data_IF_690862871803
#
_entry.id   IF_690862871803
#
_cell.length_a   1.000
_cell.length_b   1.000
_cell.length_c   1.000
_cell.angle_alpha   90.00
_cell.angle_beta   90.00
_cell.angle_gamma   90.00
#
_symmetry.space_group_name_H-M   'P 1'
#
loop_
_entity.id
_entity.type
_entity.pdbx_description
1 polymer ?
#
# COMPACT_ATOMS: atom_id res chain seq x y z
N UNK A 1 7.73 9.05 14.66
CA UNK A 1 9.24 9.71 15.10
C UNK A 1 10.16 8.80 14.49
N UNK A 2 9.99 7.36 15.35
CA UNK A 2 11.18 6.50 15.04
C UNK A 2 11.88 6.38 14.10
N UNK A 3 11.26 5.71 12.90
CA UNK A 3 11.23 5.63 11.65
C UNK A 3 12.41 6.95 10.58
N UNK A 4 11.65 8.22 11.23
CA UNK A 4 12.37 9.62 10.65
C UNK A 4 13.74 9.44 11.52
N UNK A 5 13.99 9.58 12.90
CA UNK A 5 14.90 9.70 13.62
C UNK A 5 15.64 8.77 12.98
N UNK A 6 15.41 7.55 12.33
CA UNK A 6 16.24 6.55 12.12
C UNK A 6 16.95 6.90 10.15
N UNK A 7 16.36 7.59 9.98
CA UNK A 7 17.24 8.41 8.68
C UNK A 7 16.62 7.98 7.34
N UNK A 8 15.00 7.67 7.55
CA UNK A 8 13.87 7.42 6.63
C UNK A 8 13.86 9.12 5.61
N UNK A 9 13.69 8.83 4.60
CA UNK A 9 13.58 9.31 3.55
C UNK A 9 11.87 10.23 3.21
N UNK A 10 10.84 9.54 3.80
CA UNK A 10 9.67 9.60 3.57
C UNK A 10 8.96 8.68 4.62
N UNK A 11 7.87 9.21 4.89
CA UNK A 11 7.00 8.10 6.33
C UNK A 11 5.50 7.81 5.28
N UNK A 12 5.38 6.14 5.51
CA UNK A 12 4.42 5.59 5.25
C UNK A 12 3.51 4.80 6.72
N UNK A 13 2.13 5.28 6.26
CA UNK A 13 1.07 4.56 7.02
C UNK A 13 0.88 2.69 6.95
N UNK A 14 0.55 2.03 7.45
CA UNK A 14 0.09 0.93 6.53
C UNK A 14 -1.49 0.71 7.51
N UNK A 15 -2.23 0.13 6.80
CA UNK A 15 -4.17 -0.05 6.68
C UNK A 15 -4.42 -1.24 8.61
N UNK A 16 -3.47 -1.81 8.31
CA UNK A 16 -3.65 -2.94 9.23
C UNK A 16 -2.66 -2.84 10.60
N UNK A 17 -1.76 -2.43 10.61
CA UNK A 17 -1.40 -1.30 11.81
C UNK A 17 -2.15 -0.02 12.46
N UNK A 18 -2.78 0.54 11.62
CA UNK A 18 -3.31 1.54 12.02
C UNK A 18 -4.45 1.15 13.11
N UNK A 19 -5.39 0.21 12.50
CA UNK A 19 -6.34 -0.08 12.76
C UNK A 19 -6.25 -0.99 14.05
N UNK A 20 -4.93 -2.09 13.75
CA UNK A 20 -4.79 -2.92 14.81
C UNK A 20 -4.44 -1.99 16.68
N UNK A 21 -3.51 -1.00 16.34
CA UNK A 21 -3.12 0.13 17.27
C UNK A 21 -4.40 0.77 17.40
N UNK A 22 -5.77 1.15 17.16
CA UNK A 22 -6.95 1.54 17.63
C UNK A 22 -8.07 0.83 18.19
N UNK A 23 -7.58 -0.70 17.80
CA UNK A 23 -8.54 -2.12 17.87
C UNK A 23 -9.90 -2.42 17.27
N UNK A 24 -9.29 -1.70 16.04
CA UNK A 24 -10.03 -1.99 14.59
C UNK A 24 -9.32 -3.86 13.56
N UNK A 25 -10.19 -3.92 12.96
CA UNK A 25 -9.30 -5.26 12.17
C UNK A 25 -9.34 -4.06 10.88
N UNK A 26 -8.72 -4.70 9.83
CA UNK A 26 -8.46 -4.51 8.44
C UNK A 26 -9.44 -4.01 7.60
N UNK A 27 -9.07 -3.39 6.32
CA UNK A 27 -10.66 -3.70 5.94
C UNK A 27 -11.28 -2.57 5.70
N UNK A 28 -10.94 -1.19 6.07
CA UNK A 28 -11.61 -0.15 6.42
C UNK A 28 -12.49 -0.33 7.41
N UNK A 29 -12.72 -1.04 8.64
CA UNK A 29 -13.09 -1.36 9.52
C UNK A 29 -12.61 -0.34 10.96
N UNK A 30 -11.86 0.45 10.42
CA UNK A 30 -11.73 2.05 10.90
C UNK A 30 -12.18 2.98 10.37
N UNK A 31 -12.88 3.46 10.94
CA UNK A 31 -13.78 4.69 10.29
C UNK A 31 -12.70 5.70 9.84
N UNK A 32 -13.00 6.09 8.46
CA UNK A 32 -12.09 7.41 7.65
C UNK A 32 -11.74 8.56 8.50
N UNK A 33 -12.42 8.45 9.47
CA UNK A 33 -12.35 10.23 10.21
C UNK A 33 -10.80 9.83 11.44
N UNK A 34 -10.79 8.28 11.83
CA UNK A 34 -9.79 7.51 12.68
C UNK A 34 -8.45 7.98 11.91
N UNK A 35 -8.17 7.79 10.78
CA UNK A 35 -7.45 7.44 9.62
C UNK A 35 -6.87 9.09 9.12
N UNK A 36 -7.72 10.13 9.27
CA UNK A 36 -7.63 11.11 8.90
C UNK A 36 -6.56 12.18 10.12
N UNK A 37 -7.64 11.54 11.01
CA UNK A 37 -6.59 12.13 12.68
C UNK A 37 -5.23 11.84 12.97
N UNK A 38 -5.09 10.32 12.94
CA UNK A 38 -4.01 9.80 12.92
C UNK A 38 -2.49 10.29 11.94
N UNK A 39 -3.29 10.76 10.48
CA UNK A 39 -2.77 10.77 9.42
C UNK A 39 -2.11 12.80 9.92
N UNK A 40 -3.16 13.61 10.62
CA UNK A 40 -3.06 14.75 10.89
C UNK A 40 -1.82 14.78 12.30
N UNK A 41 -2.11 13.74 13.01
CA UNK A 41 -1.25 13.77 14.04
C UNK A 41 0.42 13.10 13.75
N UNK A 42 0.53 12.52 12.71
CA UNK A 42 1.66 12.35 12.32
C UNK A 42 2.42 13.43 11.19
N UNK A 43 1.06 14.07 10.35
CA UNK A 43 1.97 15.34 9.49
C UNK A 43 2.33 16.67 10.79
N UNK A 44 2.15 16.72 11.76
CA UNK A 44 2.23 17.70 12.49
C UNK A 44 3.36 17.69 13.19
N UNK A 45 4.50 16.24 12.90
CA UNK A 45 5.64 15.91 14.15
C UNK A 45 6.70 15.62 13.05
N UNK A 46 6.54 15.51 12.09
CA UNK A 46 7.29 15.38 10.69
C UNK A 46 7.55 16.39 9.60
N UNK A 47 8.62 16.44 9.06
CA UNK A 47 8.99 17.26 8.05
C UNK A 47 9.27 16.58 6.79
N UNK A 48 9.17 15.34 6.63
CA UNK A 48 9.06 14.27 6.04
C UNK A 48 7.90 14.11 4.73
N UNK A 49 7.85 13.49 3.64
CA UNK A 49 6.76 13.44 2.47
C UNK A 49 6.02 12.28 3.49
N UNK A 50 4.85 12.07 3.68
CA UNK A 50 4.03 11.50 4.05
C UNK A 50 3.29 10.75 3.21
N UNK A 51 3.00 9.53 2.80
CA UNK A 51 2.04 8.42 1.70
C UNK A 51 1.24 7.49 3.36
N UNK A 52 -0.15 7.25 2.53
CA UNK A 52 -1.07 6.83 3.19
C UNK A 52 -1.44 5.90 2.60
N UNK A 53 -1.60 4.96 3.61
CA UNK A 53 -2.54 3.15 2.68
C UNK A 53 -3.81 3.76 3.15
N UNK A 54 -4.59 3.91 1.84
CA UNK A 54 -5.49 4.29 1.66
C UNK A 54 -7.16 3.56 1.34
N UNK A 55 -6.19 2.07 1.28
CA UNK A 55 -7.30 0.80 1.02
C UNK A 55 -7.82 0.80 0.09
N UNK A 56 -9.26 0.71 -0.21
CA UNK A 56 -10.15 1.08 -1.70
C UNK A 56 -10.82 2.24 -1.82
N UNK A 57 -10.39 3.43 -1.03
CA UNK A 57 -10.74 4.60 -0.52
C UNK A 57 -11.74 5.25 0.11
N UNK A 58 -12.24 4.20 1.26
CA UNK A 58 -13.28 4.61 2.11
C UNK A 58 -14.69 4.46 1.47
N UNK A 59 -15.34 3.89 0.11
CA UNK A 59 -16.67 4.07 -0.42
C UNK A 59 -16.98 5.25 -1.30
N UNK A 60 -17.98 6.03 -1.19
CA UNK A 60 -18.49 6.80 -2.14
C UNK A 60 -18.01 8.07 -2.01
N UNK A 61 -17.54 8.00 -0.84
CA UNK A 61 -16.91 10.21 -0.12
C UNK A 61 -15.44 10.01 -1.29
N UNK A 62 -14.89 8.74 -1.70
CA UNK A 62 -13.43 8.44 -1.96
C UNK A 62 -12.77 9.73 -2.16
N UNK A 63 -13.60 10.52 -3.02
CA UNK A 63 -12.67 11.78 -3.69
C UNK A 63 -12.64 13.08 -2.41
N UNK A 64 -13.76 12.70 -1.68
CA UNK A 64 -13.85 14.30 -0.28
C UNK A 64 -12.88 13.51 0.69
N UNK A 65 -12.59 12.29 0.91
CA UNK A 65 -11.68 11.78 1.61
C UNK A 65 -10.27 12.05 0.98
N UNK A 66 -9.95 11.76 -0.02
CA UNK A 66 -8.69 12.51 -0.61
C UNK A 66 -8.48 13.35 -0.45
N UNK A 67 -9.40 14.70 -0.52
CA UNK A 67 -9.08 15.76 -0.37
C UNK A 67 -8.35 16.12 0.83
N UNK A 68 -8.88 15.43 2.11
CA UNK A 68 -9.19 15.52 3.15
C UNK A 68 -8.01 15.49 3.45
N UNK A 69 -7.05 14.37 3.13
CA UNK A 69 -5.58 13.87 3.07
C UNK A 69 -4.62 14.84 2.43
N UNK A 70 -5.02 15.33 1.44
CA UNK A 70 -4.29 16.32 0.53
C UNK A 70 -4.62 17.70 1.53
N UNK A 71 -5.14 18.19 2.46
CA UNK A 71 -4.91 19.24 2.99
C UNK A 71 -4.76 19.21 4.23
N UNK A 72 -4.15 17.45 4.48
CA UNK A 72 -3.66 17.11 5.55
C UNK A 72 -1.95 16.67 5.60
N UNK A 73 -1.91 17.13 4.35
CA UNK A 73 -0.45 17.22 3.79
C UNK A 73 0.13 16.38 3.63
N UNK A 74 -0.46 15.06 2.88
CA UNK A 74 -0.58 13.83 1.69
C UNK A 74 0.23 14.21 0.90
N UNK A 75 1.17 13.38 -0.21
CA UNK A 75 1.50 13.52 -0.95
C UNK A 75 2.04 12.08 -1.77
N UNK A 76 0.99 11.15 -1.28
CA UNK A 76 1.26 9.62 -1.63
C UNK A 76 0.23 9.15 -1.11
N UNK A 77 -0.57 7.69 -1.52
CA UNK A 77 -1.44 7.31 -1.43
C UNK A 77 -1.22 5.46 -1.97
N UNK A 78 -1.50 4.67 -1.38
CA UNK A 78 -1.55 3.19 -1.89
C UNK A 78 -3.15 3.30 -2.04
N UNK A 79 -3.62 2.54 -3.00
CA UNK A 79 -5.30 2.29 -3.28
C UNK A 79 -5.04 0.96 -3.98
N UNK A 80 -5.88 0.29 -2.84
CA UNK A 80 -6.04 -1.66 -3.71
C UNK A 80 -7.13 -1.66 -4.63
N UNK A 81 -7.48 -2.53 -5.00
CA UNK A 81 -8.35 -3.25 -6.20
C UNK A 81 -9.05 -4.50 -5.34
N UNK A 82 -9.49 -4.14 -3.80
CA UNK A 82 -10.02 -5.46 -3.12
C UNK A 82 -11.61 -4.86 -3.18
N UNK A 83 -12.10 -5.89 -3.46
CA UNK A 83 -14.20 -5.61 -3.19
C UNK A 83 -14.32 -5.80 -1.44
N UNK A 84 -14.98 -4.87 -0.67
CA UNK A 84 -14.09 -4.99 1.04
C UNK A 84 -15.49 -6.16 1.05
N UNK A 85 -15.25 -7.29 2.07
CA UNK A 85 -16.18 -8.17 2.90
C UNK A 85 -16.37 -9.22 1.30
N UNK A 86 -15.74 -9.05 0.58
CA UNK A 86 -15.98 -10.49 -0.69
C UNK A 86 -14.23 -10.69 -0.83
N UNK A 87 -14.70 -12.27 -1.56
CA UNK A 87 -12.74 -12.72 -1.63
C UNK A 87 -12.63 -12.21 -3.37
N UNK A 88 -12.85 -11.02 -3.94
CA UNK A 88 -12.96 -10.62 -5.02
C UNK A 88 -11.89 -9.22 -5.07
N UNK A 89 -11.09 -9.04 -6.72
CA UNK A 89 -11.11 -7.76 -6.76
C UNK A 89 -11.66 -7.06 -7.93
N UNK A 90 -12.10 -6.16 -7.33
CA UNK A 90 -12.25 -4.74 -9.12
C UNK A 90 -12.03 -5.58 -10.03
N UNK A 91 -13.06 -5.42 -10.85
CA UNK A 91 -13.12 -5.31 -12.49
C UNK A 91 -11.47 -4.07 -13.03
N UNK A 92 -11.02 -4.70 -13.78
CA UNK A 92 -9.83 -3.85 -14.62
C UNK A 92 -10.50 -2.10 -14.36
N UNK A 93 -11.87 -2.53 -15.51
CA UNK A 93 -11.97 -0.89 -15.75
C UNK A 93 -12.78 -0.08 -14.65
N UNK A 94 -13.45 -0.78 -13.76
CA UNK A 94 -13.96 0.10 -12.36
C UNK A 94 -12.26 0.40 -11.16
N UNK A 95 -11.25 -0.22 -11.51
CA UNK A 95 -10.66 0.04 -10.65
C UNK A 95 -9.80 1.14 -11.45
N UNK A 96 -9.66 1.26 -12.66
CA UNK A 96 -9.15 2.32 -13.24
C UNK A 96 -9.65 3.45 -13.38
N UNK A 97 -11.30 3.52 -13.22
CA UNK A 97 -12.30 4.92 -13.07
C UNK A 97 -12.06 5.20 -11.42
N UNK A 98 -11.74 4.48 -10.72
CA UNK A 98 -11.34 4.97 -9.38
C UNK A 98 -10.01 5.61 -9.19
N UNK A 99 -8.71 5.21 -9.90
CA UNK A 99 -7.40 5.88 -9.73
C UNK A 99 -7.57 6.98 -10.91
N UNK A 100 -8.62 7.17 -11.74
CA UNK A 100 -8.92 8.49 -12.77
C UNK A 100 -8.88 9.46 -12.18
N UNK A 101 -10.08 8.67 -11.21
CA UNK A 101 -11.25 10.29 -10.63
C UNK A 101 -10.52 11.08 -9.27
N UNK A 102 -9.22 10.01 -8.53
CA UNK A 102 -8.31 10.30 -7.89
C UNK A 102 -7.60 11.12 -8.09
N UNK A 103 -6.76 10.80 -9.05
CA UNK A 103 -5.60 11.51 -10.26
C UNK A 103 -6.72 12.97 -10.44
N UNK A 104 -7.50 12.77 -10.71
CA UNK A 104 -8.67 13.94 -11.17
C UNK A 104 -8.32 14.82 -10.33
N UNK A 105 -8.85 14.24 -8.90
CA UNK A 105 -9.20 14.72 -7.42
C UNK A 105 -7.73 15.71 -7.05
N UNK A 106 -6.61 15.28 -7.24
CA UNK A 106 -4.98 15.58 -6.55
C UNK A 106 -4.85 16.77 -7.92
N UNK A 107 -5.35 16.34 -8.88
CA UNK A 107 -4.84 17.22 -10.34
C UNK A 107 -5.34 18.90 -10.25
N UNK A 108 -7.41 18.96 -9.84
CA UNK A 108 -7.70 19.53 -9.23
C UNK A 108 -7.27 20.71 -8.20
N UNK A 109 -6.13 20.45 -7.09
CA UNK A 109 -5.99 21.16 -5.92
C UNK A 109 -4.47 21.58 -6.62
N UNK A 110 -3.76 21.00 -7.98
CA UNK A 110 -2.77 21.48 -7.79
C UNK A 110 -1.21 20.75 -7.34
N UNK A 111 -1.78 19.33 -6.54
CA UNK A 111 -0.88 18.57 -6.25
C UNK A 111 -0.70 17.07 -6.84
N UNK A 112 1.08 16.92 -7.53
CA UNK A 112 1.43 15.84 -8.24
C UNK A 112 1.49 14.86 -6.74
N UNK A 113 0.40 14.28 -6.79
CA UNK A 113 0.00 12.70 -5.86
C UNK A 113 1.43 11.66 -6.79
N UNK A 114 1.44 11.09 -5.65
CA UNK A 114 2.30 9.73 -5.82
C UNK A 114 1.09 8.59 -5.31
N UNK A 115 0.20 8.01 -6.47
CA UNK A 115 -0.56 6.84 -6.69
C UNK A 115 -0.24 5.70 -6.88
N UNK A 116 0.73 5.25 -5.92
CA UNK A 116 1.01 3.60 -5.78
C UNK A 116 -0.55 2.81 -5.83
N UNK A 117 -1.12 1.89 -7.10
CA UNK A 117 -1.97 0.93 -7.74
C UNK A 117 -1.81 -0.21 -7.08
N UNK A 118 -2.19 -0.47 -5.89
CA UNK A 118 -1.77 -1.69 -5.61
C UNK A 118 -3.19 -2.43 -6.12
N UNK A 119 -2.40 -4.11 -6.36
CA UNK A 119 -3.53 -5.69 -7.28
C UNK A 119 -3.29 -6.61 -6.06
N UNK A 120 -4.42 -6.77 -5.24
CA UNK A 120 -4.30 -8.01 -4.37
C UNK A 120 -4.24 -9.67 -5.09
N UNK A 121 -4.07 -9.06 -6.19
CA UNK A 121 -4.15 -10.66 -6.83
C UNK A 121 -3.04 -11.58 -6.28
N UNK A 122 -2.03 -11.71 -5.77
CA UNK A 122 -1.70 -12.89 -5.12
C UNK A 122 -1.60 -12.75 -3.92
N UNK A 123 -2.37 -11.93 -3.49
CA UNK A 123 -2.96 -12.30 -1.97
C UNK A 123 -3.97 -13.07 -1.78
N UNK A 124 -4.60 -13.32 -3.41
CA UNK A 124 -6.49 -13.98 -2.87
C UNK A 124 -5.95 -15.34 -3.19
N UNK A 125 -4.61 -15.67 -3.61
CA UNK A 125 -3.89 -16.67 -4.27
C UNK A 125 -2.43 -17.23 -3.26
N UNK A 126 -2.54 -17.79 -2.08
CA UNK A 126 -1.50 -18.05 -1.02
C UNK A 126 -0.96 -19.45 -1.40
N UNK A 127 -0.87 -19.57 -2.65
CA UNK A 127 -0.26 -21.02 -3.23
C UNK A 127 0.51 -20.11 -4.24
N UNK A 128 1.55 -19.95 -3.31
CA UNK A 128 3.49 -19.46 -4.42
C UNK A 128 3.22 -20.05 -6.15
N UNK A 129 2.70 -21.63 -6.10
CA UNK A 129 2.84 -22.41 -7.31
C UNK A 129 1.96 -21.75 -8.33
N UNK A 130 0.94 -21.33 -7.95
CA UNK A 130 -0.42 -20.79 -8.68
C UNK A 130 0.30 -19.32 -9.29
N UNK A 131 1.23 -18.72 -8.93
CA UNK A 131 1.26 -17.21 -9.30
C UNK A 131 1.92 -17.37 -10.36
N UNK A 132 2.58 -18.05 -11.36
CA UNK A 132 3.04 -17.92 -12.75
C UNK A 132 1.89 -17.87 -13.64
N UNK A 133 0.86 -18.14 -13.46
CA UNK A 133 -0.87 -18.69 -13.68
C UNK A 133 -1.29 -16.94 -13.81
N UNK A 134 -1.06 -16.19 -13.00
CA UNK A 134 -1.92 -14.80 -12.74
C UNK A 134 -0.93 -13.83 -13.29
N UNK A 135 0.18 -14.12 -13.72
CA UNK A 135 1.54 -12.70 -14.24
C UNK A 135 0.54 -12.19 -15.27
N UNK A 136 -0.16 -12.86 -16.47
CA UNK A 136 -1.27 -12.42 -17.70
C UNK A 136 -1.84 -11.55 -16.86
N UNK A 137 -2.94 -11.57 -15.97
CA UNK A 137 -3.67 -10.55 -15.04
C UNK A 137 -3.32 -9.49 -14.42
N UNK A 138 -2.35 -9.99 -13.68
CA UNK A 138 -1.13 -8.72 -12.89
C UNK A 138 -0.14 -7.50 -14.10
N UNK A 139 0.01 -8.25 -14.98
CA UNK A 139 -0.01 -7.59 -16.67
C UNK A 139 -0.49 -6.75 -17.21
N UNK A 140 -1.95 -6.69 -17.58
CA UNK A 140 -3.29 -6.33 -18.00
C UNK A 140 -3.10 -5.35 -17.08
N UNK A 141 -3.44 -5.58 -15.43
CA UNK A 141 -3.96 -4.71 -14.37
C UNK A 141 -2.39 -3.38 -14.44
N UNK A 142 -1.35 -4.09 -14.27
CA UNK A 142 -0.63 -3.00 -14.17
C UNK A 142 -0.30 -1.89 -16.06
N UNK A 143 -0.60 -2.74 -16.75
CA UNK A 143 -1.01 -1.39 -18.33
C UNK A 143 -1.99 -0.70 -17.73
N UNK A 144 -2.88 -1.52 -17.44
CA UNK A 144 -4.51 -0.58 -17.25
C UNK A 144 -4.13 0.56 -16.20
N UNK A 145 -4.04 0.05 -14.82
CA UNK A 145 -3.94 1.13 -13.77
C UNK A 145 -2.69 2.53 -14.46
N UNK A 146 -1.00 2.18 -15.31
CA UNK A 146 -0.37 3.00 -15.94
C UNK A 146 -1.47 3.77 -16.14
N UNK A 147 -2.18 3.57 -17.53
CA UNK A 147 -3.04 4.90 -18.31
C UNK A 147 -4.00 5.35 -17.67
N UNK A 148 -4.33 5.14 -16.28
CA UNK A 148 -5.30 5.57 -15.87
C UNK A 148 -4.55 6.55 -14.56
N UNK A 149 -3.30 6.45 -14.66
CA UNK A 149 -2.94 7.44 -13.93
C UNK A 149 -2.04 7.39 -13.15
N UNK A 150 -1.89 5.90 -12.37
CA UNK A 150 -1.15 5.16 -11.49
C UNK A 150 0.73 5.77 -11.62
N UNK A 151 1.30 6.24 -10.43
CA UNK A 151 2.50 6.51 -10.52
C UNK A 151 3.65 5.51 -9.74
N UNK A 152 2.99 4.29 -9.58
CA UNK A 152 3.97 3.12 -8.96
C UNK A 152 2.64 2.47 -9.06
N UNK A 153 3.61 0.66 -9.07
CA UNK A 153 2.42 -0.33 -9.27
C UNK A 153 3.15 -1.12 -8.10
N UNK A 154 2.01 -1.66 -7.43
CA UNK A 154 2.49 -2.41 -5.98
C UNK A 154 1.51 -3.95 -6.10
N UNK A 155 2.31 -4.91 -5.50
CA UNK A 155 1.84 -6.02 -6.08
C UNK A 155 2.65 -7.37 -4.54
N UNK A 156 1.95 -6.86 -3.45
CA UNK A 156 1.85 -7.55 -1.99
C UNK A 156 1.54 -9.36 -2.69
N UNK A 157 2.58 -10.29 -2.13
CA UNK A 157 1.88 -11.72 -2.33
C UNK A 157 3.18 -11.89 -2.67
N UNK A 158 3.00 -11.27 -3.78
CA UNK A 158 4.68 -11.73 -4.79
C UNK A 158 6.13 -11.97 -4.21
N UNK A 159 6.78 -12.92 -3.78
CA UNK A 159 7.67 -13.17 -3.73
C UNK A 159 8.95 -13.99 -4.05
N UNK A 160 8.32 -14.29 -5.58
CA UNK A 160 9.12 -15.15 -6.49
C UNK A 160 10.02 -13.90 -7.37
N UNK A 161 11.20 -14.12 -7.53
CA UNK A 161 12.19 -13.08 -8.07
C UNK A 161 12.26 -13.27 -9.27
N UNK A 162 12.53 -14.34 -9.89
CA UNK A 162 12.09 -14.36 -11.21
C UNK A 162 10.63 -13.66 -11.87
N UNK A 163 9.37 -14.11 -11.08
CA UNK A 163 8.04 -13.62 -11.77
C UNK A 163 8.55 -11.70 -11.27
N UNK A 164 9.15 -11.52 -10.46
CA UNK A 164 9.85 -10.14 -9.72
C UNK A 164 10.11 -9.36 -11.02
N UNK A 165 11.27 -10.57 -11.43
CA UNK A 165 12.12 -9.13 -12.43
C UNK A 165 11.08 -9.42 -13.65
N UNK A 166 10.39 -10.20 -14.14
CA UNK A 166 9.52 -10.70 -15.23
C UNK A 166 8.26 -8.85 -15.26
N UNK A 167 7.83 -8.60 -14.06
CA UNK A 167 6.97 -7.64 -14.24
C UNK A 167 7.74 -6.28 -13.91
N UNK A 168 9.06 -6.65 -13.45
CA UNK A 168 10.05 -5.08 -12.99
C UNK A 168 10.59 -4.97 -15.04
N UNK A 169 10.88 -5.59 -15.26
CA UNK A 169 11.25 -5.41 -16.92
C UNK A 169 10.10 -5.02 -17.95
N UNK A 170 8.77 -5.64 -17.73
CA UNK A 170 7.82 -4.89 -18.35
C UNK A 170 7.14 -3.55 -17.83
N UNK A 171 7.65 -3.09 -16.88
CA UNK A 171 6.70 -2.13 -16.00
C UNK A 171 7.39 -0.80 -16.67
N UNK A 172 6.78 0.19 -17.03
CA UNK A 172 7.35 1.28 -16.44
C UNK A 172 6.81 2.68 -15.95
N UNK A 173 6.32 1.85 -14.56
CA UNK A 173 6.13 2.37 -13.72
C UNK A 173 7.20 1.66 -12.58
N UNK A 174 7.36 2.08 -11.50
CA UNK A 174 7.93 2.01 -10.49
C UNK A 174 7.62 0.63 -9.48
N UNK A 175 7.48 -0.39 -9.51
CA UNK A 175 7.22 -1.69 -8.79
C UNK A 175 7.56 -1.82 -7.54
N UNK A 176 6.73 -2.20 -6.82
CA UNK A 176 6.37 -2.35 -4.93
C UNK A 176 6.10 -3.24 -4.41
N UNK A 177 6.97 -4.21 -3.93
CA UNK A 177 6.83 -5.36 -3.63
C UNK A 177 6.46 -5.44 -1.60
N UNK A 178 5.50 -6.19 -0.98
CA UNK A 178 5.92 -6.28 0.60
C UNK A 178 6.50 -7.15 1.23
N UNK A 179 7.32 -7.18 2.06
CA UNK A 179 8.09 -7.63 2.96
C UNK A 179 7.08 -9.23 3.44
N UNK A 180 7.64 -9.84 3.16
CA UNK A 180 6.93 -11.36 3.92
C UNK A 180 7.89 -12.49 5.06
N UNK A 181 7.87 -13.17 5.31
CA UNK A 181 8.39 -14.00 5.96
C UNK A 181 9.64 -15.11 5.00
N UNK A 182 8.58 -14.53 3.78
CA UNK A 182 9.55 -15.77 2.46
C UNK A 182 10.21 -14.55 1.39
N UNK A 183 10.28 -13.50 1.80
CA UNK A 183 11.03 -12.30 1.08
C UNK A 183 12.28 -12.98 0.72
N UNK A 184 12.99 -12.53 -0.18
CA UNK A 184 14.36 -12.69 -1.06
C UNK A 184 15.09 -11.66 0.02
N UNK A 185 16.56 -11.91 -0.07
CA UNK A 185 17.41 -10.94 0.48
C UNK A 185 17.10 -9.35 -0.44
N UNK A 186 17.26 -8.37 0.37
CA UNK A 186 17.09 -6.99 -0.34
C UNK A 186 17.98 -6.92 -2.17
N UNK A 187 19.12 -7.45 -1.99
CA UNK A 187 20.13 -7.74 -3.24
C UNK A 187 19.62 -8.19 -3.85
N UNK A 188 18.68 -9.26 -4.37
CA UNK A 188 18.41 -10.15 -5.04
C UNK A 188 16.96 -9.13 -5.84
N UNK A 189 15.97 -9.03 -4.73
CA UNK A 189 15.13 -7.85 -5.51
C UNK A 189 15.50 -6.66 -5.62
N UNK A 190 16.32 -6.13 -5.27
CA UNK A 190 16.83 -4.75 -6.32
C UNK A 190 17.42 -5.21 -7.72
N UNK A 191 18.29 -6.23 -7.60
CA UNK A 191 19.07 -6.51 -8.71
C UNK A 191 17.59 -7.22 -9.81
N UNK A 192 16.35 -7.89 -9.29
CA UNK A 192 15.41 -7.99 -9.52
C UNK A 192 14.74 -6.87 -10.40
N UNK A 193 15.22 -5.73 -10.18
CA UNK A 193 14.95 -4.14 -10.48
C UNK A 193 13.44 -4.01 -9.94
N UNK A 194 13.43 -3.91 -8.57
CA UNK A 194 11.97 -3.16 -7.15
C UNK A 194 12.60 -1.79 -7.40
N UNK A 195 11.87 -1.21 -7.48
CA UNK A 195 12.05 0.29 -6.55
C UNK A 195 11.51 0.94 -5.20
N UNK A 196 10.85 -0.05 -5.07
CA UNK A 196 10.19 -0.07 -3.39
C UNK A 196 9.91 -1.26 -2.58
N UNK A 197 10.16 -1.56 -1.14
CA UNK A 197 9.49 -2.52 -0.61
C UNK A 197 9.21 -1.94 0.34
N UNK A 198 7.62 -2.19 0.66
CA UNK A 198 6.53 -2.26 1.40
C UNK A 198 6.88 -3.48 2.89
N UNK A 199 6.99 -2.49 4.32
CA UNK A 199 7.02 -3.73 5.38
C UNK A 199 6.09 -4.27 5.61
N UNK A 200 4.49 -3.44 5.45
CA UNK A 200 3.30 -4.31 5.81
C UNK A 200 3.41 -3.94 7.39
N UNK A 201 2.67 -4.94 7.81
CA UNK A 201 2.51 -5.29 9.51
C UNK A 201 3.53 -5.61 9.93
N UNK A 202 4.32 -6.46 9.29
CA UNK A 202 5.56 -7.06 10.21
C UNK A 202 6.24 -5.92 11.37
N UNK A 203 6.56 -4.86 11.06
CA UNK A 203 7.24 -3.63 12.09
C UNK A 203 6.69 -3.58 13.13
N UNK A 204 5.06 -3.35 13.06
CA UNK A 204 4.06 -3.58 14.45
C UNK A 204 4.01 -4.74 14.81
N UNK A 205 3.76 -6.27 13.92
CA UNK A 205 4.00 -6.92 14.84
C UNK A 205 5.00 -7.78 15.83
N UNK A 206 6.03 -7.60 15.45
CA UNK A 206 7.40 -7.32 15.90
C UNK A 206 7.24 -7.17 17.35
N UNK A 207 7.00 -5.85 17.15
CA UNK A 207 7.26 -5.14 17.90
C UNK A 207 6.08 -4.99 19.68
N UNK A 208 4.76 -5.58 18.75
CA UNK A 208 3.53 -6.00 19.77
C UNK A 208 4.18 -7.58 20.50
N UNK A 209 4.84 -8.57 19.49
CA UNK A 209 5.06 -10.02 20.06
C UNK A 209 6.37 -9.43 21.33
N UNK A 210 7.21 -8.45 21.07
CA UNK A 210 8.29 -7.93 22.01
C UNK A 210 7.38 -7.87 23.14
N UNK A 211 6.52 -6.68 23.36
CA UNK A 211 5.84 -6.55 24.57
C UNK A 211 5.36 -7.12 25.23
N UNK A 212 4.98 -8.39 24.46
CA UNK A 212 3.89 -9.41 25.20
C UNK A 212 4.77 -10.63 25.46
N UNK A 213 5.67 -10.62 25.14
CA UNK A 213 7.18 -11.21 26.42
C UNK A 213 7.61 -10.78 27.17
N UNK A 214 7.82 -9.21 27.22
CA UNK A 214 8.45 -8.79 28.67
C UNK A 214 7.18 -8.59 29.29
N UNK A 215 6.12 -8.61 28.78
CA UNK A 215 4.87 -8.58 29.44
C UNK A 215 4.66 -9.78 30.53
N UNK A 216 4.85 -11.03 29.67
CA UNK A 216 5.13 -12.68 30.25
C UNK A 216 5.64 -12.21 31.29
N UNK A 217 6.74 -11.91 31.37
CA UNK A 217 7.66 -12.42 32.38
C UNK A 217 7.51 -11.48 33.44
N UNK A 218 6.74 -10.65 33.53
CA UNK A 218 5.81 -9.95 34.52
C UNK A 218 4.40 -10.53 35.54
N UNK A 219 4.34 -11.14 35.24
CA UNK A 219 2.65 -12.16 35.28
C UNK A 219 2.86 -13.33 35.37
#
# INVERSE_FOLDING_TARGET
MAVAQAGAKAIATGSWSCAAAQGYQDGEAMPFSSLLHTVQRIASVISLPLTVDFETGYGAARRDNLSALLQAGVVGINVEDQQLGLSALNGVREQCEILNSLRQEAASQGIALFINAQTDVFLQQPDAKQHPALMAEVKKRLTAYQNAGASGFFVPGLSDVGLIAELCDVSALPVNIMASGLTPPLAELTAAGISRLSYGPYPYVGLMETLKQQARALY
#
